data_IF_769729380997
#
_entry.id   IF_769729380997
#
_cell.length_a   1.000
_cell.length_b   1.000
_cell.length_c   1.000
_cell.angle_alpha   90.00
_cell.angle_beta   90.00
_cell.angle_gamma   90.00
#
_symmetry.space_group_name_H-M   'P 1'
#
loop_
_entity.id
_entity.type
_entity.pdbx_description
1 polymer ?
#
# COMPACT_ATOMS: atom_id res chain seq x y z
N UNK A 1 16.60 1.50 -10.32
CA UNK A 1 17.31 2.67 -9.01
C UNK A 1 16.49 1.83 -7.53
N UNK A 2 16.87 1.23 -7.30
CA UNK A 2 15.66 0.61 -5.77
C UNK A 2 15.52 2.24 -4.79
N UNK A 3 13.87 2.74 -4.78
CA UNK A 3 13.46 3.67 -4.01
C UNK A 3 13.46 3.52 -2.48
N UNK A 4 13.94 4.01 -1.60
CA UNK A 4 13.43 3.96 -0.08
C UNK A 4 11.80 3.96 0.33
N UNK A 5 11.77 3.63 1.05
CA UNK A 5 10.29 3.70 1.65
C UNK A 5 10.06 4.69 1.54
N UNK A 6 10.19 6.12 2.32
CA UNK A 6 9.78 7.40 2.16
C UNK A 6 9.97 7.88 1.15
N UNK A 7 10.82 7.71 -0.09
CA UNK A 7 10.84 8.72 -1.40
C UNK A 7 9.69 7.57 -2.12
N UNK A 8 9.42 6.09 -2.08
CA UNK A 8 8.65 5.48 -2.78
C UNK A 8 6.75 6.18 -2.08
N UNK A 9 7.05 6.58 -1.11
CA UNK A 9 5.33 6.94 -0.47
C UNK A 9 5.72 8.86 -0.34
N UNK A 10 6.58 9.28 -1.05
CA UNK A 10 6.31 10.84 -1.96
C UNK A 10 6.20 10.68 -3.84
N UNK A 11 7.13 9.65 -4.14
CA UNK A 11 6.85 9.32 -5.25
C UNK A 11 5.66 8.59 -5.70
N UNK A 12 5.23 8.07 -5.38
CA UNK A 12 3.61 7.30 -5.32
C UNK A 12 2.39 8.50 -5.43
N UNK A 13 2.71 9.65 -4.58
CA UNK A 13 2.05 10.79 -4.35
C UNK A 13 1.97 11.94 -5.74
N UNK A 14 3.22 11.85 -6.74
CA UNK A 14 3.56 12.47 -7.78
C UNK A 14 3.35 12.17 -9.16
N UNK A 15 2.21 10.64 -8.82
CA UNK A 15 1.77 10.33 -10.60
C UNK A 15 1.46 10.86 -11.18
N UNK A 16 1.65 11.02 -12.47
CA UNK A 16 0.89 11.79 -13.25
C UNK A 16 -0.92 11.22 -13.53
N UNK A 17 -0.84 9.60 -13.44
CA UNK A 17 -2.19 9.38 -13.14
C UNK A 17 -2.64 8.72 -12.30
N UNK A 18 -3.65 8.71 -11.60
CA UNK A 18 -4.00 7.98 -10.79
C UNK A 18 -4.49 6.66 -10.86
N UNK A 19 -4.04 5.88 -9.82
CA UNK A 19 -3.84 4.33 -9.81
C UNK A 19 -5.71 3.80 -9.65
N UNK A 20 -5.13 2.57 -9.96
CA UNK A 20 -6.81 1.95 -9.70
C UNK A 20 -7.15 1.77 -8.26
N UNK A 21 -8.36 1.28 -7.77
CA UNK A 21 -8.53 1.42 -6.42
C UNK A 21 -7.82 0.14 -5.40
N UNK A 22 -7.85 -1.03 -7.11
CA UNK A 22 -7.13 -2.07 -6.12
C UNK A 22 -5.15 -1.79 -6.20
N UNK A 23 -5.01 -1.43 -6.83
CA UNK A 23 -3.21 -0.36 -6.94
C UNK A 23 -3.34 0.38 -5.14
N UNK A 24 -4.63 1.23 -4.91
CA UNK A 24 -4.47 1.77 -3.79
C UNK A 24 -4.39 1.29 -2.53
N UNK A 25 -5.50 0.34 -2.70
CA UNK A 25 -5.61 -0.75 -1.49
C UNK A 25 -4.24 -1.59 -1.17
N UNK A 26 -3.82 -2.07 -2.23
CA UNK A 26 -2.31 -2.94 -2.00
C UNK A 26 -1.71 -1.95 -1.74
N UNK A 27 -1.45 -0.34 -2.01
CA UNK A 27 -0.39 0.39 -1.36
C UNK A 27 -0.58 0.65 -0.19
N UNK A 28 -1.96 0.84 0.58
CA UNK A 28 -2.19 0.97 1.68
C UNK A 28 -2.04 -0.07 2.76
N UNK A 29 -2.29 -1.21 2.31
CA UNK A 29 -1.99 -2.68 3.03
C UNK A 29 -0.35 -2.69 3.34
N UNK A 30 -0.23 -2.84 2.38
CA UNK A 30 1.93 -2.80 2.43
C UNK A 30 2.44 -1.67 3.10
N UNK A 31 1.90 -0.38 2.79
CA UNK A 31 1.86 0.89 3.85
C UNK A 31 2.28 0.95 4.72
N UNK A 32 0.72 0.26 5.74
CA UNK A 32 0.15 -0.04 6.87
C UNK A 32 1.06 -1.49 7.46
N UNK A 33 1.09 -2.46 6.85
CA UNK A 33 2.21 -3.60 7.53
C UNK A 33 3.31 -3.15 7.57
N UNK A 34 3.95 -2.36 6.83
CA UNK A 34 5.18 -1.52 6.90
C UNK A 34 5.63 -1.25 8.63
N UNK A 35 4.57 0.25 8.24
CA UNK A 35 4.76 1.17 9.74
C UNK A 35 4.13 0.13 10.80
N UNK A 36 2.52 -0.16 10.73
CA UNK A 36 2.44 -0.86 11.91
C UNK A 36 2.53 -2.45 12.39
N UNK A 37 2.96 -3.01 11.53
CA UNK A 37 2.89 -4.61 11.49
C UNK A 37 1.26 -5.11 11.04
N UNK A 38 1.57 -6.15 12.04
CA UNK A 38 -0.13 -7.25 11.82
C UNK A 38 -1.03 -6.28 11.98
N UNK A 39 -2.77 -6.35 11.37
CA UNK A 39 -3.82 -5.46 11.56
C UNK A 39 -4.41 -6.44 12.89
N UNK A 40 -4.72 -5.60 13.90
CA UNK A 40 -5.46 -5.85 15.13
C UNK A 40 -6.03 -4.90 15.24
N UNK A 41 -6.85 -4.07 14.56
CA UNK A 41 -8.12 -3.52 14.52
C UNK A 41 -9.60 -3.89 14.35
N UNK A 42 -10.29 -3.61 14.94
CA UNK A 42 -11.65 -4.35 14.95
C UNK A 42 -12.24 -4.24 13.35
N UNK A 43 -12.95 -5.54 13.18
CA UNK A 43 -13.38 -5.03 10.85
C UNK A 43 -14.24 -4.46 11.63
N UNK A 44 -14.20 -3.24 9.79
CA UNK A 44 -15.68 -1.84 10.09
C UNK A 44 -16.40 -2.82 9.88
N UNK A 45 -18.02 -1.97 9.91
CA UNK A 45 -18.72 -2.25 9.98
C UNK A 45 -19.51 -2.30 8.62
N UNK A 46 -20.71 -3.25 8.52
CA UNK A 46 -21.19 -3.81 7.27
C UNK A 46 -21.52 -3.12 6.03
N UNK A 47 -21.87 -1.79 6.74
CA UNK A 47 -22.02 -0.33 5.93
C UNK A 47 -20.92 0.48 5.23
N UNK A 48 -19.86 0.37 6.19
CA UNK A 48 -18.39 1.03 5.47
C UNK A 48 -17.52 0.08 4.40
N UNK A 49 -18.12 0.03 3.42
CA UNK A 49 -17.24 -0.77 2.20
C UNK A 49 -15.86 -0.24 1.78
N UNK A 50 -15.74 0.95 1.99
CA UNK A 50 -14.58 1.42 1.60
C UNK A 50 -13.37 1.16 3.19
N UNK A 51 -13.95 1.05 4.06
CA UNK A 51 -13.24 0.66 5.02
C UNK A 51 -13.21 -0.72 5.22
N UNK A 52 -13.87 -1.50 5.05
CA UNK A 52 -13.72 -2.85 5.14
C UNK A 52 -13.04 -3.54 4.01
N UNK A 53 -12.55 -2.58 2.83
CA UNK A 53 -11.60 -3.23 1.64
C UNK A 53 -10.43 -3.01 2.16
N UNK A 54 -10.25 -1.47 2.90
CA UNK A 54 -8.55 -1.32 3.17
C UNK A 54 -8.35 -2.14 4.36
N UNK A 55 -8.75 -2.36 5.67
CA UNK A 55 -9.01 -3.41 6.40
C UNK A 55 -8.80 -4.56 6.01
N UNK A 56 -9.33 -5.52 4.90
CA UNK A 56 -9.37 -6.72 4.17
C UNK A 56 -8.41 -6.83 3.65
N UNK A 57 -7.57 -5.62 2.83
CA UNK A 57 -6.44 -5.90 2.17
C UNK A 57 -5.26 -5.75 3.27
N UNK A 58 -5.45 -5.22 4.06
CA UNK A 58 -4.31 -5.43 5.31
C UNK A 58 -3.86 -6.54 5.86
N UNK A 59 -5.48 -6.68 5.97
CA UNK A 59 -5.42 -7.94 7.18
C UNK A 59 -5.02 -9.13 6.23
N UNK A 60 -5.21 -9.42 4.85
CA UNK A 60 -4.62 -10.34 3.58
C UNK A 60 -3.03 -10.18 4.11
N UNK A 61 -2.46 -9.53 4.22
CA UNK A 61 -0.94 -9.31 4.92
C UNK A 61 -0.44 -9.67 6.48
N UNK A 62 -1.31 -10.00 7.08
CA UNK A 62 -1.04 -10.20 8.36
C UNK A 62 0.16 -11.65 7.83
N UNK A 63 1.08 -11.72 9.05
CA UNK A 63 2.49 -12.54 8.92
C UNK A 63 3.46 -11.89 8.22
N UNK A 64 3.22 -10.74 6.80
CA UNK A 64 4.15 -10.55 6.24
C UNK A 64 5.39 -9.83 7.26
N UNK A 65 6.93 -9.66 7.69
CA UNK A 65 6.91 -8.84 8.19
C UNK A 65 7.30 -7.32 7.56
N UNK A 66 7.82 -6.12 8.75
CA UNK A 66 7.73 -5.08 8.43
C UNK A 66 8.80 -4.37 7.41
N UNK A 67 9.81 -5.33 7.59
CA UNK A 67 10.57 -5.09 6.55
C UNK A 67 10.43 -5.46 4.90
N UNK A 68 10.19 -7.02 4.73
CA UNK A 68 8.91 -7.55 3.37
C UNK A 68 8.15 -7.00 3.05
N UNK A 69 7.41 -6.20 3.89
CA UNK A 69 6.13 -5.19 3.91
C UNK A 69 6.74 -3.76 2.69
N UNK A 70 7.77 -3.31 3.28
CA UNK A 70 8.67 -2.31 2.93
C UNK A 70 9.30 -2.55 1.39
N UNK A 71 10.24 -3.30 1.50
CA UNK A 71 10.45 -4.06 0.02
C UNK A 71 9.12 -4.44 -1.37
N UNK A 72 8.31 -5.01 -0.70
CA UNK A 72 6.82 -4.78 -1.52
C UNK A 72 6.30 -3.84 -2.11
N UNK A 73 6.35 -2.83 -0.82
CA UNK A 73 6.10 -1.13 -1.13
C UNK A 73 6.78 -0.34 -2.38
N UNK A 74 7.60 -0.75 -2.24
CA UNK A 74 8.75 -0.04 -2.57
C UNK A 74 8.77 -0.57 -4.13
N UNK A 75 8.85 -2.05 -4.59
CA UNK A 75 8.61 -2.79 -5.88
C UNK A 75 7.44 -2.70 -6.25
N UNK A 76 6.30 -2.26 -5.75
CA UNK A 76 4.39 -1.92 -6.19
C UNK A 76 5.21 -0.31 -6.97
N UNK A 77 5.46 0.67 -6.16
CA UNK A 77 5.52 1.99 -6.45
C UNK A 77 6.48 2.08 -7.60
N UNK A 78 7.55 1.26 -8.14
CA UNK A 78 8.15 1.20 -9.03
C UNK A 78 7.49 0.85 -10.31
N UNK A 79 7.02 -0.07 -9.82
CA UNK A 79 6.29 -0.59 -11.29
C UNK A 79 5.20 0.35 -11.60
N UNK A 80 4.54 1.05 -10.38
CA UNK A 80 3.63 1.92 -10.65
C UNK A 80 4.16 2.91 -11.34
N UNK A 81 5.45 3.98 -11.10
CA UNK A 81 6.06 4.74 -11.59
C UNK A 81 6.50 4.14 -13.05
N UNK A 82 6.79 3.05 -13.69
CA UNK A 82 6.77 2.60 -14.85
C UNK A 82 5.73 2.48 -15.68
N UNK A 83 4.55 2.14 -15.05
CA UNK A 83 3.53 2.18 -15.89
C UNK A 83 2.62 3.64 -15.55
N UNK A 84 2.70 4.50 -15.12
CA UNK A 84 1.91 5.76 -15.07
C UNK A 84 2.63 7.26 -15.64
N UNK A 85 4.37 7.35 -14.73
CA UNK A 85 5.27 8.15 -14.98
C UNK A 85 5.12 9.00 -13.75
N UNK A 86 6.17 9.63 -13.62
CA UNK A 86 5.67 10.70 -12.35
C UNK A 86 5.87 11.81 -13.15
N UNK A 87 5.25 12.70 -12.58
CA UNK A 87 5.23 14.44 -13.16
C UNK A 87 6.56 14.84 -13.22
#
# INVERSE_FOLDING_TARGET
MALTFDEAATVVKTLRKSPTNDELLELYALFKQATCGDNGTCKPGTFDFRGKAKWQAWNEKKGKSQEEARIAYVQLVEKMVAKYGVA
#
